data_IF_354815157850
#
_entry.id   IF_354815157850
#
_cell.length_a   1.000
_cell.length_b   1.000
_cell.length_c   1.000
_cell.angle_alpha   90.00
_cell.angle_beta   90.00
_cell.angle_gamma   90.00
#
_symmetry.space_group_name_H-M   'P 1'
#
loop_
_entity.id
_entity.type
_entity.pdbx_description
1 polymer ?
#
# COMPACT_ATOMS: atom_id res chain seq x y z
N UNK A 1 10.91 14.41 46.19
CA UNK A 1 11.24 14.81 44.72
C UNK A 1 11.69 13.38 44.23
N UNK A 2 11.48 12.57 43.03
CA UNK A 2 11.61 11.41 42.16
C UNK A 2 10.86 12.25 41.08
N UNK A 3 11.18 13.00 40.06
CA UNK A 3 10.66 12.64 38.51
C UNK A 3 11.64 11.75 38.15
N UNK A 4 10.88 10.55 38.37
CA UNK A 4 11.44 9.51 37.15
C UNK A 4 11.31 10.23 36.06
N UNK A 5 11.92 10.48 35.01
CA UNK A 5 11.85 10.53 33.82
C UNK A 5 11.41 9.14 33.16
N UNK A 6 10.27 9.54 32.30
CA UNK A 6 9.91 8.29 31.60
C UNK A 6 11.12 7.98 30.99
N UNK A 7 11.30 6.40 30.70
CA UNK A 7 12.01 5.68 29.86
C UNK A 7 12.13 6.14 28.26
N UNK A 8 11.96 7.53 27.52
CA UNK A 8 11.10 7.34 26.35
C UNK A 8 12.86 8.54 26.34
N UNK A 9 13.75 8.13 25.03
CA UNK A 9 14.55 8.41 24.29
C UNK A 9 14.19 8.39 22.70
N UNK A 10 15.59 8.87 21.99
CA UNK A 10 15.41 9.28 20.82
C UNK A 10 14.62 8.24 19.80
N UNK A 11 15.45 6.74 20.12
CA UNK A 11 14.93 5.97 19.88
C UNK A 11 13.66 5.20 19.69
N UNK A 12 12.89 5.78 20.93
CA UNK A 12 11.17 5.48 20.65
C UNK A 12 10.55 6.52 20.10
N UNK A 13 11.21 7.90 19.49
CA UNK A 13 10.56 8.25 18.72
C UNK A 13 10.78 7.56 16.80
N UNK A 14 11.97 7.40 17.15
CA UNK A 14 12.54 7.14 15.71
C UNK A 14 11.68 5.32 14.96
N UNK A 15 11.45 4.70 16.39
CA UNK A 15 10.74 3.24 16.29
C UNK A 15 9.06 3.69 15.50
N UNK A 16 8.62 4.94 16.26
CA UNK A 16 7.05 5.31 16.54
C UNK A 16 7.02 5.71 14.56
N UNK A 17 8.15 5.93 14.77
CA UNK A 17 8.02 6.96 12.66
C UNK A 17 8.14 6.01 12.31
N UNK A 18 9.19 4.81 11.99
CA UNK A 18 9.47 3.62 11.44
C UNK A 18 8.06 3.28 11.12
N UNK A 19 7.62 2.65 12.31
CA UNK A 19 6.30 1.76 12.62
C UNK A 19 5.14 2.56 11.60
N UNK A 20 4.77 3.84 12.15
CA UNK A 20 3.68 4.70 11.20
C UNK A 20 4.12 4.52 9.19
N UNK A 21 5.48 4.85 9.29
CA UNK A 21 5.55 4.76 8.13
C UNK A 21 5.78 3.30 6.99
N UNK A 22 5.91 2.40 7.73
CA UNK A 22 5.55 1.29 6.99
C UNK A 22 4.50 0.57 7.32
N UNK A 23 3.40 1.49 8.28
CA UNK A 23 1.96 0.89 7.92
C UNK A 23 1.99 0.30 9.18
N UNK A 24 2.44 -0.03 10.06
CA UNK A 24 2.23 -1.06 11.41
C UNK A 24 1.39 -0.03 12.62
N UNK A 25 1.51 1.03 12.70
CA UNK A 25 0.67 1.55 13.34
C UNK A 25 -0.49 3.03 12.22
N UNK A 26 -1.35 3.06 12.64
CA UNK A 26 -2.12 4.21 12.02
C UNK A 26 -1.72 5.24 12.73
N UNK A 27 -2.23 6.55 11.96
CA UNK A 27 -2.26 8.09 13.49
C UNK A 27 -2.92 7.98 14.25
N UNK A 28 -3.75 7.29 14.37
CA UNK A 28 -4.78 7.40 15.80
C UNK A 28 -4.11 6.40 16.59
N UNK A 29 -3.40 5.46 16.36
CA UNK A 29 -2.61 4.54 17.38
C UNK A 29 -1.38 5.08 17.98
N UNK A 30 -0.96 6.25 16.89
CA UNK A 30 0.48 6.76 17.40
C UNK A 30 0.00 7.78 17.92
N UNK A 31 -1.11 8.85 18.26
CA UNK A 31 -1.84 9.85 18.56
C UNK A 31 -1.87 8.91 20.30
N UNK A 32 -2.35 8.19 19.76
CA UNK A 32 -2.79 7.01 21.50
C UNK A 32 -1.51 7.35 22.67
N UNK A 33 -0.80 6.57 21.85
CA UNK A 33 0.53 6.23 22.36
C UNK A 33 1.71 7.13 23.03
N UNK A 34 1.50 8.63 22.03
CA UNK A 34 2.14 9.65 22.75
C UNK A 34 1.16 10.29 24.11
N UNK A 35 0.07 10.12 23.95
CA UNK A 35 -0.89 10.90 24.93
C UNK A 35 0.15 10.63 26.62
N UNK A 36 0.84 8.84 26.41
CA UNK A 36 0.99 8.51 27.11
C UNK A 36 2.31 9.12 27.89
N UNK A 37 2.99 9.56 27.31
CA UNK A 37 4.41 10.34 27.00
C UNK A 37 4.56 11.58 27.91
N UNK A 38 3.66 12.50 27.13
CA UNK A 38 3.16 14.04 27.34
C UNK A 38 1.84 14.11 27.60
N UNK A 39 1.57 15.03 28.35
CA UNK A 39 -0.22 15.30 28.74
C UNK A 39 -0.27 16.03 27.59
N UNK A 40 -0.37 15.89 26.26
CA UNK A 40 -0.50 16.71 25.12
C UNK A 40 -2.36 16.73 24.94
N UNK A 41 -2.70 18.35 25.59
CA UNK A 41 -4.01 18.66 24.85
C UNK A 41 -3.64 18.99 23.30
N UNK A 42 -4.91 17.85 22.46
CA UNK A 42 -5.08 17.94 21.44
C UNK A 42 -5.59 19.80 20.86
N UNK A 43 -4.50 20.48 20.17
CA UNK A 43 -5.02 21.41 19.79
C UNK A 43 -5.91 21.05 18.44
N UNK A 44 -6.50 21.73 17.74
CA UNK A 44 -7.42 21.17 16.41
C UNK A 44 -6.55 21.97 15.65
N UNK A 45 -5.18 22.51 15.83
CA UNK A 45 -4.15 22.86 15.06
C UNK A 45 -3.41 21.44 14.81
N UNK A 46 -3.45 20.49 15.66
CA UNK A 46 -2.54 19.44 15.48
C UNK A 46 -3.40 18.08 14.43
N UNK A 47 -5.29 18.47 14.18
CA UNK A 47 -5.42 17.13 13.44
C UNK A 47 -4.98 17.04 12.38
N UNK A 48 -4.43 18.56 11.03
CA UNK A 48 -4.02 18.27 9.97
C UNK A 48 -2.14 18.24 10.27
N UNK A 49 -1.49 18.20 11.23
CA UNK A 49 -0.11 18.19 11.27
C UNK A 49 0.43 17.21 10.87
N UNK A 50 1.01 16.93 9.87
CA UNK A 50 1.58 15.91 9.86
C UNK A 50 2.40 14.95 10.82
N UNK A 51 2.11 13.86 10.40
CA UNK A 51 2.83 12.56 11.30
C UNK A 51 4.22 12.90 12.12
N UNK A 52 5.17 12.96 11.18
CA UNK A 52 6.38 13.53 11.34
C UNK A 52 6.73 14.43 12.51
N UNK A 53 6.11 16.00 11.94
CA UNK A 53 6.26 17.34 12.53
C UNK A 53 5.65 16.53 13.84
N UNK A 54 4.43 15.85 14.56
CA UNK A 54 3.97 15.74 15.13
C UNK A 54 5.10 15.38 16.13
N UNK A 55 5.46 13.78 15.56
CA UNK A 55 6.79 13.26 16.31
C UNK A 55 7.68 14.06 16.98
N UNK A 56 8.60 15.15 16.05
CA UNK A 56 9.08 15.78 16.33
C UNK A 56 8.82 17.09 17.42
N UNK A 57 7.62 17.01 17.73
CA UNK A 57 7.19 18.61 18.26
C UNK A 57 7.88 17.61 19.92
N UNK A 58 6.80 16.41 19.84
CA UNK A 58 6.61 15.71 21.52
C UNK A 58 7.84 15.32 21.51
N UNK A 59 9.23 14.83 20.66
CA UNK A 59 10.41 14.38 20.99
C UNK A 59 11.21 15.98 22.10
N UNK A 60 11.25 16.79 20.94
CA UNK A 60 11.64 18.12 21.48
C UNK A 60 11.23 18.61 23.03
N UNK A 61 9.97 18.75 23.42
CA UNK A 61 8.98 18.98 24.44
C UNK A 61 10.05 17.93 25.63
N UNK A 62 9.94 16.63 25.21
CA UNK A 62 10.80 15.39 26.15
C UNK A 62 11.97 16.10 26.40
N UNK A 63 13.02 16.31 24.93
CA UNK A 63 14.47 16.74 25.39
C UNK A 63 14.59 17.21 23.85
N UNK A 64 15.48 18.44 23.97
CA UNK A 64 15.46 19.62 23.26
C UNK A 64 16.39 18.28 21.74
N UNK A 65 17.29 17.82 22.57
CA UNK A 65 18.65 17.66 21.42
C UNK A 65 18.04 15.87 20.38
N UNK A 66 16.64 15.48 20.81
CA UNK A 66 16.24 14.68 20.20
C UNK A 66 15.85 14.68 18.45
N UNK A 67 15.67 16.17 18.51
CA UNK A 67 15.34 16.49 16.66
C UNK A 67 16.73 16.00 16.01
N UNK A 68 17.79 16.23 16.43
CA UNK A 68 18.99 15.65 15.54
C UNK A 68 19.45 14.52 15.41
N UNK A 69 19.16 13.75 16.84
CA UNK A 69 19.35 12.39 16.43
C UNK A 69 18.12 11.35 15.77
N UNK A 70 16.74 12.21 15.59
CA UNK A 70 15.49 11.67 14.90
C UNK A 70 15.78 12.03 13.46
N UNK A 71 16.41 13.22 13.02
CA UNK A 71 16.93 13.22 11.80
C UNK A 71 17.79 12.50 10.90
N UNK A 72 18.86 12.59 11.58
CA UNK A 72 19.69 11.44 11.33
C UNK A 72 19.77 9.88 11.44
N UNK A 73 18.57 9.56 12.04
CA UNK A 73 18.27 8.08 12.34
C UNK A 73 17.38 7.84 11.08
N UNK A 74 16.47 8.83 10.54
CA UNK A 74 15.83 8.66 9.29
C UNK A 74 16.30 8.74 8.15
N UNK A 75 16.99 9.77 7.81
CA UNK A 75 18.16 9.84 6.90
C UNK A 75 19.11 9.13 6.43
N UNK A 76 19.24 7.51 6.99
CA UNK A 76 19.75 6.82 6.37
C UNK A 76 18.69 5.32 6.67
N UNK A 77 17.50 5.73 6.49
CA UNK A 77 17.01 4.36 7.14
C UNK A 77 16.18 4.15 5.88
N UNK A 78 16.29 3.09 4.76
CA UNK A 78 16.27 2.38 3.60
C UNK A 78 14.69 1.39 4.79
N UNK A 79 14.65 0.99 5.84
CA UNK A 79 13.17 0.69 5.91
C UNK A 79 12.48 1.31 6.58
N UNK A 80 11.95 2.02 5.91
CA UNK A 80 10.51 2.90 5.93
C UNK A 80 9.77 3.24 5.01
N UNK A 81 9.88 1.92 3.94
CA UNK A 81 9.14 1.56 2.88
C UNK A 81 7.40 0.79 3.49
N UNK A 82 6.17 1.11 2.71
CA UNK A 82 5.50 0.75 3.51
C UNK A 82 5.37 -0.98 3.14
N UNK A 83 5.03 -1.67 3.83
CA UNK A 83 5.06 -2.98 4.02
C UNK A 83 3.70 -3.55 3.87
N UNK A 84 3.82 -5.16 3.37
CA UNK A 84 2.72 -5.60 3.02
C UNK A 84 1.84 -6.09 4.52
N UNK A 85 2.64 -6.66 5.78
CA UNK A 85 2.11 -6.35 6.74
C UNK A 85 1.09 -5.07 7.38
N UNK A 86 2.03 -3.78 6.75
CA UNK A 86 1.44 -2.74 7.12
C UNK A 86 0.33 -2.27 6.71
N UNK A 87 0.13 -2.76 5.41
CA UNK A 87 -1.30 -2.28 3.94
C UNK A 87 -2.17 -2.94 4.66
N UNK A 88 -1.95 -4.18 5.46
CA UNK A 88 -3.10 -5.32 5.98
C UNK A 88 -3.45 -4.60 6.78
N UNK A 89 -2.79 -4.20 7.90
CA UNK A 89 -3.21 -3.48 8.86
C UNK A 89 -3.87 -1.97 8.88
N UNK A 90 -3.84 -1.36 8.02
CA UNK A 90 -4.15 0.09 7.51
C UNK A 90 -5.36 -0.13 6.96
N UNK A 91 -5.58 -1.43 5.97
CA UNK A 91 -6.97 -1.70 5.25
C UNK A 91 -8.07 -2.52 6.51
N UNK A 92 -7.32 -3.44 7.36
CA UNK A 92 -8.31 -3.38 8.59
C UNK A 92 -8.69 -2.54 9.53
N UNK A 93 -7.47 -1.05 9.64
CA UNK A 93 -8.31 -0.33 10.40
C UNK A 93 -9.33 0.80 9.49
N UNK A 94 -9.36 0.76 8.23
CA UNK A 94 -10.14 1.31 7.43
C UNK A 94 -11.63 0.32 7.42
N UNK A 95 -11.60 -0.79 7.00
CA UNK A 95 -13.05 -1.86 7.07
C UNK A 95 -13.27 -1.77 8.69
N UNK A 96 -12.47 -1.64 10.01
CA UNK A 96 -13.27 -1.22 10.86
C UNK A 96 -14.13 0.42 11.44
N UNK A 97 -13.61 1.20 10.63
CA UNK A 97 -13.72 2.60 10.78
C UNK A 97 -12.58 3.46 11.48
N UNK A 98 -12.00 2.73 12.05
CA UNK A 98 -10.60 3.56 12.91
C UNK A 98 -10.25 4.66 12.68
N UNK A 99 -9.69 3.83 10.93
CA UNK A 99 -9.63 5.58 10.51
C UNK A 99 -10.23 5.40 8.86
N UNK A 100 -10.25 6.89 8.53
CA UNK A 100 -10.79 6.86 6.83
C UNK A 100 -10.11 6.18 6.26
N UNK A 101 -10.61 6.33 4.89
CA UNK A 101 -10.24 5.61 3.26
C UNK A 101 -8.91 7.39 3.02
N UNK A 102 -8.62 8.04 3.14
CA UNK A 102 -8.39 9.85 2.89
C UNK A 102 -6.87 9.47 4.20
N UNK A 103 -7.34 9.09 5.69
CA UNK A 103 -5.93 8.57 6.02
C UNK A 103 -5.10 7.66 5.66
N UNK A 104 -6.03 6.63 5.02
CA UNK A 104 -5.10 5.49 4.38
C UNK A 104 -4.25 6.24 2.90
N UNK A 105 -4.94 7.03 2.17
CA UNK A 105 -4.45 7.55 0.95
C UNK A 105 -3.45 8.40 1.28
N UNK A 106 -3.79 9.27 2.49
CA UNK A 106 -2.28 10.27 3.09
C UNK A 106 -1.43 9.34 3.40
N UNK A 107 -1.44 8.00 4.00
CA UNK A 107 -0.20 6.85 4.62
C UNK A 107 0.36 6.53 3.49
N UNK A 108 -0.24 5.94 2.65
CA UNK A 108 0.20 5.66 1.33
C UNK A 108 0.87 6.02 0.29
N UNK A 109 0.73 7.49 0.55
CA UNK A 109 1.52 8.41 -0.55
C UNK A 109 2.17 9.26 -0.08
N UNK A 110 2.77 9.32 0.94
CA UNK A 110 3.73 10.15 2.01
C UNK A 110 5.40 10.01 1.03
N UNK A 111 5.63 9.40 -0.27
CA UNK A 111 6.77 9.38 -0.79
C UNK A 111 6.17 9.72 -1.99
N UNK A 112 5.20 10.49 -2.54
CA UNK A 112 5.12 10.45 -4.16
C UNK A 112 5.07 12.10 -3.76
N UNK A 113 5.89 12.77 -3.28
CA UNK A 113 6.16 13.73 -3.26
C UNK A 113 7.55 14.75 -4.35
N UNK A 114 7.28 15.71 -5.10
CA UNK A 114 7.65 15.61 -6.45
C UNK A 114 9.42 15.56 -6.36
N UNK A 115 10.27 15.60 -5.27
CA UNK A 115 11.52 16.18 -4.90
C UNK A 115 12.42 14.73 -4.79
N UNK A 116 11.34 13.65 -4.28
CA UNK A 116 12.52 12.07 -4.05
C UNK A 116 12.19 11.76 -5.42
N UNK A 117 13.65 11.55 -5.94
CA UNK A 117 13.63 10.65 -6.97
C UNK A 117 13.20 9.31 -7.05
N UNK A 118 12.31 8.87 -7.81
CA UNK A 118 11.59 7.53 -7.55
C UNK A 118 12.28 5.90 -7.82
N UNK A 119 13.36 5.78 -6.68
CA UNK A 119 13.88 4.96 -6.61
C UNK A 119 12.47 4.23 -5.84
N UNK A 120 12.81 2.83 -6.27
CA UNK A 120 11.76 2.16 -6.17
C UNK A 120 12.02 1.49 -4.70
N UNK A 121 11.57 1.66 -3.56
CA UNK A 121 12.04 1.04 -2.06
C UNK A 121 11.55 -0.06 -1.94
N UNK A 122 10.49 -0.09 -2.14
CA UNK A 122 8.88 -1.89 -1.79
C UNK A 122 9.99 -2.89 -2.17
N UNK A 123 9.79 -3.44 -1.39
CA UNK A 123 9.94 -4.89 -1.22
C UNK A 123 8.90 -6.06 -2.55
N UNK A 124 7.43 -5.73 -2.61
CA UNK A 124 6.57 -6.30 -2.45
C UNK A 124 6.04 -5.51 -3.64
N UNK A 125 5.91 -5.85 -4.95
CA UNK A 125 5.20 -5.32 -6.15
C UNK A 125 3.86 -4.62 -5.78
N UNK A 126 2.98 -5.65 -5.40
CA UNK A 126 1.51 -5.27 -5.54
C UNK A 126 1.40 -4.32 -3.97
N UNK A 127 2.47 -4.46 -2.93
CA UNK A 127 2.01 -2.72 -1.91
C UNK A 127 2.87 -1.66 -3.01
N UNK A 128 3.47 -2.46 -3.64
CA UNK A 128 4.14 -0.62 -4.69
C UNK A 128 3.37 -0.20 -5.30
N UNK A 129 2.33 -0.78 -6.21
CA UNK A 129 1.59 -1.29 -7.36
C UNK A 129 0.15 -0.05 -6.23
N UNK A 130 -0.38 -0.84 -5.39
CA UNK A 130 -1.22 -0.38 -4.21
C UNK A 130 -1.45 0.93 -3.95
N UNK A 131 0.58 1.44 -3.60
CA UNK A 131 0.78 2.65 -2.84
C UNK A 131 0.89 3.74 -3.92
N UNK A 132 1.71 3.61 -5.10
CA UNK A 132 2.01 4.12 -5.87
C UNK A 132 1.11 4.43 -7.27
N UNK A 133 0.24 3.71 -7.32
CA UNK A 133 -0.70 3.71 -8.44
C UNK A 133 -2.24 3.38 -8.43
N UNK A 134 -2.54 2.76 -7.76
CA UNK A 134 -3.81 2.18 -7.64
C UNK A 134 -4.70 3.12 -6.27
N UNK A 135 -4.01 3.34 -5.94
CA UNK A 135 -4.61 4.70 -4.41
C UNK A 135 -4.15 6.08 -5.21
N UNK A 136 -3.51 6.36 -5.70
CA UNK A 136 -3.25 7.48 -6.75
C UNK A 136 -4.37 7.56 -7.52
N UNK A 137 -4.43 6.85 -8.21
CA UNK A 137 -5.19 6.96 -9.16
C UNK A 137 -6.61 6.89 -9.26
N UNK A 138 -7.04 6.03 -8.23
CA UNK A 138 -8.73 5.58 -7.87
C UNK A 138 -9.41 5.71 -6.42
N UNK A 139 -8.42 6.48 -5.66
CA UNK A 139 -9.06 6.72 -4.18
C UNK A 139 -10.33 7.21 -4.01
N UNK A 140 -10.53 7.89 -5.04
CA UNK A 140 -12.60 8.66 -4.77
C UNK A 140 -13.24 7.53 -5.51
N UNK A 141 -12.80 7.10 -6.19
CA UNK A 141 -14.14 5.43 -6.87
C UNK A 141 -14.02 4.05 -6.57
N UNK A 142 -13.01 3.99 -4.91
CA UNK A 142 -12.88 2.75 -4.80
C UNK A 142 -14.26 2.93 -3.30
N UNK A 143 -14.70 1.79 -3.76
CA UNK A 143 -15.59 1.76 -2.62
C UNK A 143 -15.14 0.53 -1.44
N UNK A 144 -15.99 0.43 -0.05
CA UNK A 144 -15.96 -0.42 0.80
C UNK A 144 -15.80 -2.02 0.32
N UNK A 145 -15.90 -2.29 -0.80
CA UNK A 145 -15.85 -3.92 -1.41
C UNK A 145 -14.74 -4.17 -1.93
N UNK A 146 -14.26 -2.60 -2.11
CA UNK A 146 -12.88 -2.69 -3.24
C UNK A 146 -12.29 -2.85 -1.81
N UNK A 147 -11.68 -2.27 -0.93
CA UNK A 147 -11.16 -2.24 0.05
C UNK A 147 -11.13 -3.90 0.62
N UNK A 148 -12.37 -4.31 1.12
CA UNK A 148 -12.27 -5.46 1.39
C UNK A 148 -11.44 -6.67 0.79
N UNK A 149 -11.92 -6.75 -0.66
CA UNK A 149 -11.04 -7.18 -1.59
C UNK A 149 -9.53 -6.88 -1.38
N UNK A 150 -9.09 -5.75 -1.74
CA UNK A 150 -7.49 -5.61 -1.03
C UNK A 150 -7.32 -6.30 -0.35
N UNK A 151 -7.67 -6.43 1.07
CA UNK A 151 -7.57 -6.83 2.34
C UNK A 151 -7.09 -8.71 1.99
N UNK A 152 -8.60 -9.08 1.41
CA UNK A 152 -8.31 -10.49 0.84
C UNK A 152 -7.32 -11.12 0.29
N UNK A 153 -6.73 -9.94 -0.96
CA UNK A 153 -5.49 -10.19 -1.70
C UNK A 153 -4.25 -10.12 -0.80
N UNK A 154 -4.30 -8.90 0.08
CA UNK A 154 -3.27 -9.00 1.06
C UNK A 154 -3.03 -10.61 2.25
N UNK A 155 -3.83 -10.61 2.58
CA UNK A 155 -4.27 -11.69 3.37
C UNK A 155 -4.06 -13.07 2.91
N UNK A 156 -3.86 -13.06 1.71
CA UNK A 156 -4.06 -14.48 0.84
C UNK A 156 -2.88 -15.47 1.39
N UNK A 157 -2.87 -16.96 1.93
CA UNK A 157 -1.56 -17.99 2.84
C UNK A 157 -0.67 -18.08 1.10
N UNK A 158 -1.28 -18.29 0.16
CA UNK A 158 -0.82 -18.30 -1.11
C UNK A 158 -0.06 -17.37 -1.51
N UNK A 159 0.74 -16.30 -0.82
CA UNK A 159 1.35 -15.46 -1.43
C UNK A 159 2.02 -15.51 -2.73
N UNK A 160 1.68 -14.62 -3.83
CA UNK A 160 3.24 -14.36 -4.92
C UNK A 160 2.20 -12.90 -5.45
N UNK A 161 3.59 -12.08 -5.08
CA UNK A 161 3.42 -10.71 -5.39
C UNK A 161 2.57 -10.11 -6.89
N UNK A 162 3.40 -11.41 -7.82
CA UNK A 162 2.49 -10.66 -9.20
C UNK A 162 1.17 -11.15 -9.29
N UNK A 163 0.72 -12.30 -9.27
CA UNK A 163 -0.59 -12.64 -8.88
C UNK A 163 -1.84 -11.60 -8.29
N UNK A 164 -0.89 -11.07 -6.83
CA UNK A 164 -1.60 -9.96 -6.07
C UNK A 164 -1.65 -8.78 -6.71
N UNK A 165 -0.77 -8.74 -7.34
CA UNK A 165 -0.48 -7.37 -8.26
C UNK A 165 -1.71 -7.35 -9.49
N UNK A 166 -2.07 -8.16 -10.09
CA UNK A 166 -2.72 -8.19 -11.14
C UNK A 166 -4.48 -8.97 -10.56
N UNK A 167 -4.64 -8.96 -9.28
CA UNK A 167 -5.91 -8.86 -8.40
C UNK A 167 -6.15 -7.71 -8.11
N UNK A 168 -5.26 -6.88 -8.07
CA UNK A 168 -5.01 -5.65 -7.09
C UNK A 168 -6.14 -4.40 -8.84
N UNK A 169 -4.87 -4.72 -10.06
CA UNK A 169 -5.32 -4.26 -11.27
C UNK A 169 -6.85 -4.27 -11.37
N UNK A 170 -7.29 -5.83 -11.20
CA UNK A 170 -8.73 -6.53 -11.72
C UNK A 170 -9.75 -5.77 -10.64
N UNK A 171 -9.17 -5.19 -9.81
CA UNK A 171 -10.43 -4.36 -8.67
C UNK A 171 -11.57 -3.87 -9.61
N UNK A 172 -11.15 -2.72 -10.41
CA UNK A 172 -11.77 -2.15 -11.33
C UNK A 172 -12.83 -2.86 -12.29
N UNK A 173 -14.25 -2.62 -12.26
CA UNK A 173 -14.94 -3.29 -13.10
C UNK A 173 -14.40 -2.91 -14.55
N UNK A 174 -13.72 -1.52 -14.85
CA UNK A 174 -13.76 -1.40 -16.08
C UNK A 174 -12.79 -1.84 -16.43
N UNK A 175 -11.07 -2.48 -15.92
CA UNK A 175 -10.38 -2.73 -15.97
C UNK A 175 -10.66 -4.52 -16.35
N UNK A 176 -11.32 -4.93 -15.78
CA UNK A 176 -12.03 -6.32 -15.69
C UNK A 176 -12.43 -6.71 -16.95
N UNK A 177 -12.78 -6.06 -17.31
CA UNK A 177 -13.79 -5.55 -18.64
C UNK A 177 -12.93 -5.98 -19.50
N UNK A 178 -11.96 -4.53 -19.69
CA UNK A 178 -11.03 -4.69 -20.93
C UNK A 178 -9.91 -5.96 -20.70
N UNK A 179 -9.37 -6.41 -19.52
CA UNK A 179 -8.87 -7.87 -19.61
C UNK A 179 -9.54 -8.90 -19.88
N UNK A 180 -10.78 -9.20 -20.15
CA UNK A 180 -12.11 -9.91 -20.75
C UNK A 180 -11.51 -9.96 -22.62
N UNK A 181 -11.66 -8.52 -22.67
CA UNK A 181 -11.41 -8.03 -23.91
C UNK A 181 -10.23 -8.36 -24.85
N UNK A 182 -9.10 -8.08 -24.18
CA UNK A 182 -7.81 -8.45 -24.71
C UNK A 182 -7.26 -9.84 -24.68
N UNK A 183 -7.98 -10.58 -23.38
CA UNK A 183 -7.41 -12.07 -23.21
C UNK A 183 -8.15 -12.72 -24.54
N UNK A 184 -9.43 -12.43 -24.74
CA UNK A 184 -10.43 -12.83 -25.56
C UNK A 184 -10.26 -12.64 -26.97
N UNK A 185 -9.47 -11.79 -27.56
CA UNK A 185 -9.26 -11.34 -28.83
C UNK A 185 -7.64 -12.24 -28.96
N UNK A 186 -6.99 -12.84 -27.90
CA UNK A 186 -5.87 -13.16 -27.96
C UNK A 186 -6.11 -14.66 -28.63
N UNK A 187 -6.83 -15.28 -27.08
CA UNK A 187 -7.33 -16.96 -27.65
C UNK A 187 -8.16 -16.92 -28.54
N UNK A 188 -8.75 -16.04 -29.28
CA UNK A 188 -8.88 -16.34 -30.24
C UNK A 188 -8.38 -16.50 -31.84
N UNK A 189 -7.06 -15.94 -31.38
CA UNK A 189 -6.18 -16.08 -32.57
C UNK A 189 -6.44 -14.55 -33.21
N UNK A 190 -6.88 -13.47 -33.18
CA UNK A 190 -7.04 -12.34 -33.56
C UNK A 190 -6.01 -11.29 -33.75
N UNK A 191 -5.12 -11.81 -32.02
CA UNK A 191 -4.15 -10.61 -32.10
C UNK A 191 -3.10 -11.72 -31.86
N UNK A 192 -1.80 -10.88 -31.75
CA UNK A 192 -0.51 -11.83 -31.80
C UNK A 192 0.22 -11.55 -30.38
N UNK A 193 0.95 -12.47 -29.51
CA UNK A 193 1.45 -12.81 -28.24
C UNK A 193 1.77 -11.06 -27.96
N UNK A 194 3.12 -10.64 -29.37
CA UNK A 194 3.55 -8.73 -28.75
C UNK A 194 2.81 -8.10 -28.46
N UNK A 195 1.01 -8.27 -29.39
CA UNK A 195 -0.50 -7.33 -29.31
C UNK A 195 -0.25 -7.26 -27.60
N UNK A 196 -0.22 -8.79 -27.35
CA UNK A 196 -1.02 -8.69 -25.79
C UNK A 196 -0.08 -8.11 -24.93
N UNK A 197 1.55 -8.25 -25.28
CA UNK A 197 2.40 -7.53 -24.57
C UNK A 197 2.20 -6.32 -24.38
N UNK A 198 1.74 -5.51 -25.41
CA UNK A 198 1.78 -3.95 -25.03
C UNK A 198 0.45 -3.91 -24.26
N UNK A 199 -0.72 -4.47 -23.66
CA UNK A 199 -1.70 -4.29 -22.59
C UNK A 199 -0.91 -4.74 -21.60
N UNK A 200 -0.10 -5.59 -21.61
CA UNK A 200 0.29 -6.56 -20.57
C UNK A 200 1.75 -5.63 -19.49
N UNK A 201 1.96 -5.03 -20.39
CA UNK A 201 3.53 -3.90 -20.23
C UNK A 201 2.55 -2.93 -20.24
N UNK A 202 2.02 -2.04 -20.38
CA UNK A 202 0.81 -0.96 -19.99
C UNK A 202 -0.04 -0.94 -18.62
N UNK A 203 -0.52 -2.04 -17.95
CA UNK A 203 -1.45 -2.46 -17.33
C UNK A 203 -0.74 -2.89 -16.12
N UNK A 204 0.17 -4.19 -16.62
CA UNK A 204 1.06 -5.03 -15.09
C UNK A 204 2.09 -4.62 -15.21
N UNK A 205 2.98 -3.46 -15.80
CA UNK A 205 4.11 -4.10 -16.14
C UNK A 205 5.33 -5.36 -16.11
N UNK A 206 4.64 -5.59 -17.07
CA UNK A 206 5.35 -7.40 -17.33
C UNK A 206 4.99 -7.53 -18.67
N UNK A 207 5.44 -8.09 -19.34
CA UNK A 207 5.06 -9.20 -20.58
C UNK A 207 4.13 -10.16 -20.27
N UNK A 208 3.97 -11.21 -21.90
CA UNK A 208 3.54 -12.86 -21.66
C UNK A 208 4.20 -13.50 -20.95
N UNK A 209 5.50 -13.36 -21.07
CA UNK A 209 6.91 -14.48 -20.30
C UNK A 209 6.42 -14.59 -18.81
N UNK A 210 6.55 -13.31 -17.94
CA UNK A 210 6.27 -12.94 -16.51
C UNK A 210 4.76 -13.05 -16.59
N UNK A 211 3.84 -12.96 -17.01
CA UNK A 211 2.00 -12.99 -16.88
C UNK A 211 2.02 -14.35 -15.99
N UNK A 212 1.26 -14.20 -14.75
CA UNK A 212 1.03 -15.49 -13.75
C UNK A 212 0.24 -16.68 -14.96
N UNK A 213 -0.93 -16.34 -15.25
CA UNK A 213 -1.61 -16.93 -15.75
C UNK A 213 -1.73 -17.16 -17.12
N UNK A 214 -0.39 -17.39 -18.33
CA UNK A 214 -0.18 -17.35 -19.61
C UNK A 214 -0.40 -18.58 -19.58
N UNK A 215 -0.01 -20.01 -19.03
CA UNK A 215 -0.19 -21.16 -19.22
C UNK A 215 -1.72 -21.70 -19.28
N UNK A 216 -2.22 -21.04 -17.80
CA UNK A 216 -4.21 -21.11 -18.41
C UNK A 216 -4.53 -20.89 -19.85
N UNK A 217 -4.30 -19.55 -20.14
CA UNK A 217 -4.80 -18.71 -21.22
C UNK A 217 -4.07 -19.88 -22.27
N UNK A 218 -3.39 -20.44 -22.67
CA UNK A 218 -2.31 -21.66 -23.69
C UNK A 218 -3.49 -22.35 -23.49
N UNK A 219 -3.93 -23.19 -22.33
CA UNK A 219 -4.85 -24.40 -22.11
C UNK A 219 -6.18 -24.05 -22.59
N UNK A 220 -6.59 -22.74 -22.46
CA UNK A 220 -8.06 -22.56 -23.10
C UNK A 220 -7.85 -21.73 -24.12
N UNK A 221 -6.72 -21.96 -24.82
CA UNK A 221 -6.97 -21.42 -26.80
C UNK A 221 -8.19 -22.30 -27.64
N UNK A 222 -8.67 -21.06 -28.23
CA UNK A 222 -9.97 -21.10 -28.96
C UNK A 222 -11.13 -21.92 -28.18
N UNK A 223 -11.03 -21.41 -26.87
CA UNK A 223 -12.32 -21.87 -25.88
C UNK A 223 -12.27 -20.51 -24.86
N UNK A 224 -13.18 -19.22 -25.78
CA UNK A 224 -13.27 -17.91 -24.86
C UNK A 224 -14.29 -18.42 -23.92
N UNK A 225 -15.50 -19.50 -23.88
CA UNK A 225 -16.35 -19.41 -22.73
C UNK A 225 -15.94 -20.14 -21.34
N UNK A 226 -14.25 -20.32 -21.58
CA UNK A 226 -13.76 -20.65 -19.98
C UNK A 226 -13.15 -19.35 -19.72
N UNK A 227 -13.01 -17.93 -20.23
CA UNK A 227 -12.04 -16.95 -19.93
C UNK A 227 -13.08 -15.92 -18.52
N UNK A 228 -14.19 -16.26 -18.42
CA UNK A 228 -14.96 -15.63 -17.08
C UNK A 228 -14.16 -16.51 -15.89
N UNK A 229 -13.97 -17.45 -15.98
CA UNK A 229 -13.13 -18.25 -15.09
C UNK A 229 -12.01 -18.34 -14.84
N UNK A 230 -11.41 -17.56 -15.48
CA UNK A 230 -9.77 -17.35 -15.56
C UNK A 230 -9.80 -15.84 -14.78
N UNK A 231 -10.93 -15.24 -15.45
CA UNK A 231 -11.16 -13.75 -14.51
C UNK A 231 -11.58 -14.23 -13.17
N UNK A 232 -12.39 -14.90 -12.98
CA UNK A 232 -12.48 -15.64 -11.57
C UNK A 232 -11.34 -16.13 -10.85
N UNK A 233 -10.70 -16.58 -11.28
CA UNK A 233 -9.00 -16.81 -10.36
C UNK A 233 -8.20 -16.02 -10.12
N UNK A 234 -7.64 -14.60 -11.50
CA UNK A 234 -7.24 -13.51 -11.69
C UNK A 234 -7.83 -12.65 -10.41
N UNK A 235 -9.17 -12.32 -10.44
CA UNK A 235 -9.52 -11.34 -9.11
C UNK A 235 -9.17 -11.94 -8.08
N UNK A 236 -9.97 -13.45 -7.61
CA UNK A 236 -9.93 -14.02 -6.42
C UNK A 236 -8.57 -14.71 -6.21
N UNK A 237 -6.99 -13.98 -5.41
CA UNK A 237 -6.38 -14.62 -5.51
C UNK A 237 -6.23 -16.05 -4.30
N UNK A 238 -6.54 -17.06 -4.94
CA UNK A 238 -7.01 -18.36 -4.11
C UNK A 238 -5.45 -19.39 -4.55
#
# INVERSE_FOLDING_TARGET
>A
MKNEMSPVTYTYFVTLLKAYLRGTKTRQELIEELRGVTPWEEKEENIHTEVSRLLFQVANEVNENFYQDIVSAITHATDTAPTREGVIHQLEAVLTGFITPEQLYQWATWHNEPDMDAVSFFNDIAVDYFCTQLLPASFEELALTDYKQALKIFQSPHHDSLKDKVALVLLSQKERQRFLFYLGDYIQGHSSPEQLDVYLLHKFGMDHHSFPYMSALSAMMHEPAKLPALLHMAAMSE
#
